data_IF_617755305213
#
_entry.id   IF_617755305213
#
_cell.length_a   1.000
_cell.length_b   1.000
_cell.length_c   1.000
_cell.angle_alpha   90.00
_cell.angle_beta   90.00
_cell.angle_gamma   90.00
#
_symmetry.space_group_name_H-M   'P 1'
#
loop_
_entity.id
_entity.type
_entity.pdbx_description
1 polymer ?
#
# COMPACT_ATOMS: atom_id res chain seq x y z
N UNK A 1 -24.55 17.89 -9.42
CA UNK A 1 -24.99 16.83 -8.15
C UNK A 1 -26.02 17.03 -7.35
N UNK A 2 -26.45 17.91 -7.68
CA UNK A 2 -27.70 18.16 -6.30
C UNK A 2 -28.84 17.83 -7.51
N UNK A 3 -28.88 17.78 -8.92
CA UNK A 3 -29.87 17.63 -9.53
C UNK A 3 -30.39 16.38 -9.40
N UNK A 4 -29.48 15.33 -9.56
CA UNK A 4 -29.21 13.93 -9.53
C UNK A 4 -29.51 13.53 -7.69
N UNK A 5 -29.63 14.28 -7.18
CA UNK A 5 -29.71 14.17 -5.32
C UNK A 5 -28.78 13.60 -4.94
N UNK A 6 -27.33 13.59 -5.23
CA UNK A 6 -26.40 13.11 -4.32
C UNK A 6 -26.58 11.69 -4.38
N UNK A 7 -26.55 10.79 -5.34
CA UNK A 7 -26.58 9.31 -5.17
C UNK A 7 -26.16 8.65 -6.45
N UNK A 8 -25.07 9.70 -6.71
CA UNK A 8 -24.42 8.94 -8.30
C UNK A 8 -22.59 9.54 -8.06
N UNK A 9 -22.03 8.41 -9.07
CA UNK A 9 -20.59 8.95 -9.14
C UNK A 9 -20.21 10.09 -10.43
N UNK A 10 -18.72 10.80 -10.36
CA UNK A 10 -18.27 11.72 -11.11
C UNK A 10 -18.97 11.04 -12.81
N UNK A 11 -18.59 9.58 -12.83
CA UNK A 11 -19.36 9.33 -14.42
C UNK A 11 -20.68 9.66 -14.63
N UNK A 12 -21.45 9.17 -13.92
CA UNK A 12 -22.79 9.27 -13.83
C UNK A 12 -23.16 11.30 -14.55
N UNK A 13 -22.68 11.88 -13.27
CA UNK A 13 -22.63 13.18 -13.31
C UNK A 13 -22.47 13.66 -14.90
N UNK A 14 -21.23 13.53 -15.07
CA UNK A 14 -20.78 13.51 -16.48
C UNK A 14 -21.73 13.50 -17.78
N UNK A 15 -22.07 12.04 -17.66
CA UNK A 15 -23.19 11.79 -18.46
C UNK A 15 -24.27 12.11 -18.63
N UNK A 16 -24.76 13.12 -17.71
CA UNK A 16 -25.86 14.18 -17.71
C UNK A 16 -25.33 14.89 -18.11
N UNK A 17 -24.28 16.12 -17.74
CA UNK A 17 -23.99 17.22 -18.17
C UNK A 17 -23.69 16.82 -19.44
N UNK A 18 -23.05 16.14 -20.33
CA UNK A 18 -23.07 15.64 -21.22
C UNK A 18 -23.72 15.39 -22.32
N UNK A 19 -25.12 14.98 -21.82
CA UNK A 19 -26.64 14.32 -22.47
C UNK A 19 -26.56 12.85 -23.10
N UNK A 20 -25.02 12.00 -22.51
CA UNK A 20 -24.75 10.92 -23.07
C UNK A 20 -25.93 9.98 -22.19
N UNK A 21 -26.31 9.21 -23.11
CA UNK A 21 -27.88 8.66 -22.73
C UNK A 21 -26.81 6.78 -22.05
N UNK A 22 -26.11 6.99 -21.01
CA UNK A 22 -25.90 5.60 -20.19
C UNK A 22 -27.06 4.74 -19.46
N UNK A 23 -27.18 3.63 -19.47
CA UNK A 23 -27.54 2.47 -18.24
C UNK A 23 -28.18 3.63 -17.25
N UNK A 24 -27.44 3.90 -16.63
CA UNK A 24 -28.01 4.92 -15.59
C UNK A 24 -28.84 5.75 -15.68
N UNK A 25 -28.43 6.88 -16.64
CA UNK A 25 -28.82 7.89 -17.49
C UNK A 25 -30.62 7.30 -17.81
N UNK A 26 -30.64 6.38 -18.13
CA UNK A 26 -31.89 5.63 -18.64
C UNK A 26 -32.80 5.31 -17.40
N UNK A 27 -31.72 4.64 -16.38
CA UNK A 27 -32.61 4.00 -15.33
C UNK A 27 -33.23 4.79 -14.85
N UNK A 28 -32.52 5.89 -14.20
CA UNK A 28 -33.03 7.44 -13.56
C UNK A 28 -33.55 8.13 -14.23
N UNK A 29 -34.25 8.00 -14.95
CA UNK A 29 -34.84 9.19 -15.95
C UNK A 29 -34.14 10.81 -15.89
N UNK A 30 -32.83 10.22 -15.84
CA UNK A 30 -32.00 11.72 -15.69
C UNK A 30 -31.80 12.43 -17.07
N UNK A 31 -31.87 11.81 -18.20
CA UNK A 31 -32.16 12.58 -19.35
C UNK A 31 -33.76 13.56 -19.65
N UNK A 32 -34.26 13.48 -18.55
CA UNK A 32 -35.76 14.32 -18.37
C UNK A 32 -35.23 15.70 -17.69
N UNK A 33 -33.78 15.47 -16.65
CA UNK A 33 -33.56 16.79 -16.33
C UNK A 33 -33.22 18.03 -17.45
N UNK A 34 -33.38 19.18 -16.86
CA UNK A 34 -33.06 20.40 -17.38
C UNK A 34 -31.47 20.66 -17.49
N UNK A 35 -30.80 20.21 -16.84
CA UNK A 35 -29.27 20.36 -16.56
C UNK A 35 -28.52 18.92 -17.93
N UNK A 36 -29.85 18.08 -18.99
CA UNK A 36 -28.91 16.97 -19.36
C UNK A 36 -28.42 17.77 -20.69
N UNK A 37 -27.35 17.44 -20.90
CA UNK A 37 -27.15 18.09 -22.37
C UNK A 37 -25.92 19.38 -21.76
N UNK A 38 -26.98 19.91 -20.70
CA UNK A 38 -25.61 21.64 -20.71
C UNK A 38 -24.80 22.16 -20.81
N UNK A 39 -24.01 20.67 -20.60
CA UNK A 39 -22.47 20.55 -20.41
C UNK A 39 -21.76 20.53 -21.60
N UNK A 40 -22.29 20.54 -23.07
CA UNK A 40 -21.94 19.93 -24.00
C UNK A 40 -21.67 21.97 -25.00
N UNK A 41 -21.69 23.06 -24.10
CA UNK A 41 -21.40 23.93 -24.28
C UNK A 41 -20.00 24.50 -24.47
N UNK A 42 -19.05 25.17 -25.35
CA UNK A 42 -17.62 25.43 -25.65
C UNK A 42 -16.68 24.68 -25.64
N UNK A 43 -16.86 23.64 -26.80
CA UNK A 43 -16.07 22.30 -26.36
C UNK A 43 -15.77 21.26 -25.05
N UNK A 44 -16.40 21.35 -24.09
CA UNK A 44 -15.90 20.79 -22.98
C UNK A 44 -16.59 19.54 -23.08
N UNK A 45 -15.39 18.88 -23.39
CA UNK A 45 -15.40 17.12 -23.23
C UNK A 45 -15.55 16.67 -22.23
N UNK A 46 -15.52 14.86 -21.92
CA UNK A 46 -15.47 14.55 -20.50
C UNK A 46 -14.19 15.12 -20.11
N UNK A 47 -12.90 14.87 -20.01
CA UNK A 47 -11.72 15.73 -19.75
C UNK A 47 -12.40 16.82 -19.09
N UNK A 48 -12.73 17.88 -19.85
CA UNK A 48 -12.95 18.92 -19.54
C UNK A 48 -13.97 18.86 -17.85
N UNK A 49 -14.88 17.75 -18.05
CA UNK A 49 -15.67 18.03 -16.60
C UNK A 49 -14.77 17.12 -15.59
N UNK A 50 -14.32 16.18 -15.86
CA UNK A 50 -13.43 15.34 -14.77
C UNK A 50 -12.72 16.40 -13.98
N UNK A 51 -11.70 16.87 -14.79
CA UNK A 51 -10.68 17.90 -14.03
C UNK A 51 -11.80 19.22 -13.24
N UNK A 52 -13.08 19.68 -13.53
CA UNK A 52 -13.91 20.11 -13.10
C UNK A 52 -14.30 19.88 -11.65
N UNK A 53 -14.49 18.16 -11.95
CA UNK A 53 -15.10 17.54 -10.71
C UNK A 53 -13.91 17.09 -9.71
N UNK A 54 -12.62 17.01 -10.38
CA UNK A 54 -11.83 16.65 -9.32
C UNK A 54 -10.94 17.93 -8.28
N UNK A 55 -11.12 19.21 -9.15
CA UNK A 55 -10.95 20.71 -8.61
C UNK A 55 -11.86 20.73 -7.46
N UNK A 56 -12.90 20.64 -7.70
CA UNK A 56 -14.44 20.92 -6.58
C UNK A 56 -13.98 19.71 -5.54
N UNK A 57 -13.35 18.56 -5.80
CA UNK A 57 -13.28 17.79 -4.44
C UNK A 57 -12.21 17.87 -3.69
N UNK A 58 -10.90 18.69 -4.48
CA UNK A 58 -9.60 19.42 -4.05
C UNK A 58 -9.92 20.89 -3.45
N UNK A 59 -10.80 21.43 -3.80
CA UNK A 59 -11.25 22.78 -3.01
C UNK A 59 -12.64 22.29 -1.93
N UNK A 60 -12.37 21.17 -2.29
CA UNK A 60 -13.46 20.75 -0.68
C UNK A 60 -14.78 21.15 -0.62
N UNK A 61 -15.35 21.50 -1.97
CA UNK A 61 -17.00 21.73 -2.46
C UNK A 61 -17.66 20.60 -2.60
N UNK A 62 -17.11 19.22 -3.50
CA UNK A 62 -17.14 18.35 -3.32
C UNK A 62 -16.63 17.39 -2.36
N UNK A 63 -17.37 16.25 -1.86
CA UNK A 63 -16.87 14.94 -1.13
C UNK A 63 -17.40 13.63 -1.72
N UNK A 64 -16.70 12.38 -1.50
CA UNK A 64 -16.67 11.28 -1.57
C UNK A 64 -17.48 10.65 -0.39
N UNK A 65 -18.82 10.38 -0.75
CA UNK A 65 -18.99 9.08 0.30
C UNK A 65 -18.40 8.06 0.64
N UNK A 66 -17.80 7.71 1.49
CA UNK A 66 -16.75 6.57 1.92
C UNK A 66 -17.63 5.35 1.94
N UNK A 67 -19.27 5.41 2.64
CA UNK A 67 -19.39 4.02 2.90
C UNK A 67 -20.83 3.26 1.91
N UNK A 68 -20.87 4.46 0.67
CA UNK A 68 -21.69 4.47 -0.25
C UNK A 68 -21.17 4.01 -1.67
N UNK A 69 -19.79 3.53 -1.87
CA UNK A 69 -18.66 3.58 -3.02
C UNK A 69 -18.69 4.97 -3.69
N UNK A 70 -17.98 5.71 -3.29
CA UNK A 70 -17.68 7.16 -4.42
C UNK A 70 -18.76 7.90 -4.38
N UNK A 71 -19.87 7.87 -4.64
CA UNK A 71 -21.17 8.91 -4.94
C UNK A 71 -20.83 10.25 -4.54
N UNK A 72 -21.09 11.23 -5.23
CA UNK A 72 -20.37 12.43 -5.00
C UNK A 72 -21.85 13.39 -4.45
N UNK A 73 -21.18 14.14 -3.23
CA UNK A 73 -22.09 15.14 -2.28
C UNK A 73 -21.35 16.41 -2.10
N UNK A 74 -22.16 17.09 -2.23
CA UNK A 74 -21.88 18.64 -1.65
C UNK A 74 -21.73 18.50 -0.18
N UNK A 75 -20.95 19.67 -0.25
CA UNK A 75 -20.10 19.79 1.18
C UNK A 75 -21.08 21.02 1.40
N UNK A 76 -20.72 21.49 2.92
CA UNK A 76 -20.83 23.07 3.31
C UNK A 76 -20.86 24.01 2.74
N UNK A 77 -19.12 23.98 2.28
CA UNK A 77 -18.45 24.85 1.96
C UNK A 77 -18.92 25.35 0.45
N UNK A 78 -19.80 23.65 -0.19
CA UNK A 78 -19.70 23.43 -1.81
C UNK A 78 -21.14 24.20 -1.99
N UNK A 79 -21.76 24.28 -0.62
CA UNK A 79 -23.53 24.96 -0.09
C UNK A 79 -22.90 26.93 -0.57
N UNK A 80 -22.01 27.00 0.75
CA UNK A 80 -21.89 28.76 0.87
C UNK A 80 -21.30 28.84 -0.25
N UNK A 81 -20.82 28.10 -1.53
CA UNK A 81 -20.44 28.82 -2.93
C UNK A 81 -21.58 28.53 -3.73
N UNK A 82 -22.38 27.77 -3.84
CA UNK A 82 -24.01 28.51 -4.62
C UNK A 82 -24.54 29.74 -4.26
N UNK A 83 -24.47 29.41 -2.67
CA UNK A 83 -25.19 31.08 -2.12
C UNK A 83 -24.10 32.13 -2.68
N UNK A 84 -22.90 32.44 -2.91
CA UNK A 84 -22.21 33.24 -3.28
C UNK A 84 -21.08 32.64 -4.24
N UNK A 85 -20.89 32.73 -5.22
CA UNK A 85 -20.10 32.37 -6.51
C UNK A 85 -18.89 33.32 -6.36
N UNK A 86 -17.98 32.83 -6.56
CA UNK A 86 -16.34 33.46 -7.23
C UNK A 86 -15.87 32.38 -8.20
N UNK A 87 -14.82 33.61 -8.71
CA UNK A 87 -14.18 32.82 -9.87
C UNK A 87 -13.03 31.85 -9.37
N UNK A 88 -12.37 30.86 -9.78
CA UNK A 88 -12.15 29.71 -9.47
C UNK A 88 -11.20 29.04 -11.31
N UNK A 89 -9.67 29.21 -10.59
CA UNK A 89 -8.95 28.95 -11.95
C UNK A 89 -8.75 27.37 -11.63
N UNK A 90 -9.48 27.05 -13.27
CA UNK A 90 -8.98 25.76 -13.72
C UNK A 90 -8.05 25.43 -14.74
N UNK A 91 -7.22 24.49 -14.14
CA UNK A 91 -6.01 23.94 -15.31
C UNK A 91 -6.65 22.92 -15.77
N UNK A 92 -6.24 23.56 -17.21
CA UNK A 92 -6.15 22.45 -18.67
C UNK A 92 -5.64 21.57 -18.28
N UNK A 93 -6.04 20.02 -18.64
CA UNK A 93 -5.16 19.45 -18.90
C UNK A 93 -4.55 19.08 -19.95
N UNK A 94 -3.56 19.19 -19.89
CA UNK A 94 -1.92 19.14 -21.26
C UNK A 94 -2.47 17.97 -21.80
N UNK A 95 -2.44 17.92 -23.31
CA UNK A 95 -2.46 17.02 -24.21
C UNK A 95 -0.96 16.95 -24.73
N UNK A 96 -0.61 15.73 -24.57
CA UNK A 96 0.86 15.00 -25.10
C UNK A 96 0.85 14.66 -26.30
N UNK A 97 -0.59 15.03 -27.71
CA UNK A 97 -0.68 14.77 -28.65
C UNK A 97 0.11 15.58 -29.05
N UNK A 98 1.37 16.02 -29.20
CA UNK A 98 1.85 16.31 -30.69
C UNK A 98 2.99 17.15 -30.13
N UNK A 99 4.19 17.06 -29.46
CA UNK A 99 5.33 18.03 -30.02
C UNK A 99 6.23 16.51 -29.26
N UNK A 100 7.68 16.78 -29.92
CA UNK A 100 9.19 16.22 -30.24
C UNK A 100 9.44 16.14 -28.74
N UNK A 101 10.70 15.20 -28.59
CA UNK A 101 11.88 15.51 -27.18
C UNK A 101 12.68 16.49 -27.49
N UNK A 102 12.73 17.39 -27.22
CA UNK A 102 13.40 19.00 -25.89
C UNK A 102 12.43 19.44 -25.60
N UNK A 103 12.67 19.66 -24.00
CA UNK A 103 13.21 20.74 -23.62
C UNK A 103 12.70 20.92 -22.22
N UNK A 104 13.99 20.62 -21.33
CA UNK A 104 13.89 20.29 -19.43
C UNK A 104 13.68 22.13 -19.41
N UNK A 105 12.49 22.38 -18.37
CA UNK A 105 12.42 23.32 -17.12
C UNK A 105 11.59 22.70 -16.37
N UNK A 106 11.91 22.12 -15.14
CA UNK A 106 11.94 22.58 -13.58
C UNK A 106 10.41 22.63 -13.10
N UNK A 107 9.98 22.09 -11.56
CA UNK A 107 9.10 22.70 -10.76
C UNK A 107 7.66 22.30 -10.78
N UNK A 108 7.47 21.53 -9.59
CA UNK A 108 7.87 21.02 -8.12
C UNK A 108 6.76 20.08 -7.86
N UNK A 109 7.83 19.01 -7.17
CA UNK A 109 6.95 18.11 -6.02
C UNK A 109 6.10 18.87 -5.09
N UNK A 110 4.85 18.05 -5.53
CA UNK A 110 3.90 18.06 -4.32
C UNK A 110 3.33 16.37 -4.30
N UNK A 111 4.09 15.67 -3.68
CA UNK A 111 3.67 14.55 -3.11
C UNK A 111 2.83 14.88 -1.95
N UNK A 112 1.68 13.79 -1.87
CA UNK A 112 0.22 13.33 -1.38
C UNK A 112 -0.23 12.53 -1.40
N UNK A 113 0.39 11.10 -0.43
CA UNK A 113 0.32 9.68 -0.48
C UNK A 113 -1.35 9.48 0.15
N UNK A 114 -2.19 8.99 -0.16
CA UNK A 114 -3.08 8.56 0.78
C UNK A 114 -4.42 8.48 0.15
N UNK A 115 -4.76 7.05 -0.06
CA UNK A 115 -6.18 6.62 0.07
C UNK A 115 -7.11 6.45 -1.30
N UNK A 116 -6.96 5.14 -1.92
CA UNK A 116 -8.46 4.96 -2.79
C UNK A 116 -8.13 5.32 -3.88
N UNK A 117 -8.11 6.24 -4.92
CA UNK A 117 -7.30 6.55 -6.15
C UNK A 117 -6.58 6.13 -7.23
N UNK A 118 -7.34 5.44 -7.99
CA UNK A 118 -6.34 4.53 -9.20
C UNK A 118 -5.09 5.56 -9.62
N UNK A 119 -3.96 5.40 -9.50
CA UNK A 119 -3.20 6.16 -10.12
C UNK A 119 -3.27 5.79 -11.72
N UNK A 120 -3.38 7.01 -12.29
CA UNK A 120 -4.24 7.11 -13.98
C UNK A 120 -2.42 6.77 -14.63
N UNK A 121 -1.28 7.33 -13.92
CA UNK A 121 -0.22 7.31 -14.96
C UNK A 121 0.13 5.39 -15.17
N UNK A 122 0.12 4.96 -14.01
CA UNK A 122 0.08 3.57 -13.73
C UNK A 122 -0.45 2.87 -14.56
N UNK A 123 -1.98 3.33 -14.76
CA UNK A 123 -2.86 2.32 -15.32
C UNK A 123 -2.70 2.50 -16.74
N UNK A 124 -1.79 4.04 -17.11
CA UNK A 124 -1.96 4.01 -18.71
C UNK A 124 -1.04 3.43 -18.94
N UNK A 125 0.38 2.99 -18.50
CA UNK A 125 1.12 2.29 -18.83
C UNK A 125 0.97 0.71 -18.36
N UNK A 126 -0.08 0.21 -18.08
CA UNK A 126 -0.57 -1.28 -17.83
C UNK A 126 -1.31 -1.21 -19.20
N UNK A 127 -2.01 -0.20 -18.97
CA UNK A 127 -2.95 -0.63 -20.62
C UNK A 127 -2.43 -0.72 -22.07
N UNK A 128 -1.24 -0.01 -21.82
CA UNK A 128 -0.16 0.01 -23.16
C UNK A 128 0.75 -1.20 -23.18
N UNK A 129 1.08 -1.75 -21.74
CA UNK A 129 1.48 -3.37 -21.92
C UNK A 129 0.38 -4.23 -22.31
N UNK A 130 -0.90 -4.36 -21.90
CA UNK A 130 -1.87 -4.78 -22.26
C UNK A 130 -1.70 -5.43 -23.83
N UNK A 131 -1.87 -4.07 -24.54
CA UNK A 131 -1.89 -3.44 -26.22
C UNK A 131 -0.63 -4.55 -26.40
N UNK A 132 0.71 -4.06 -26.10
CA UNK A 132 2.14 -4.86 -26.61
C UNK A 132 1.36 -6.56 -26.19
N UNK A 133 1.25 -6.85 -25.34
CA UNK A 133 1.53 -8.36 -25.42
C UNK A 133 0.51 -9.04 -25.48
N UNK A 134 -0.77 -7.96 -25.69
CA UNK A 134 -1.84 -8.50 -26.75
C UNK A 134 -1.18 -9.02 -28.05
N UNK A 135 -0.88 -7.57 -29.01
CA UNK A 135 -0.33 -8.34 -30.16
C UNK A 135 1.06 -9.40 -30.22
N UNK A 136 2.18 -9.04 -29.57
CA UNK A 136 2.83 -10.42 -29.45
C UNK A 136 2.24 -11.56 -29.22
N UNK A 137 0.77 -11.54 -28.46
CA UNK A 137 0.95 -13.38 -28.69
C UNK A 137 -0.35 -13.33 -29.59
N UNK A 138 -1.15 -12.66 -30.28
CA UNK A 138 -1.92 -12.83 -31.03
C UNK A 138 -3.20 -12.89 -30.50
N UNK A 139 -3.61 -12.22 -29.20
CA UNK A 139 -4.85 -12.69 -28.39
C UNK A 139 -5.32 -11.36 -28.03
N UNK A 140 -6.86 -11.04 -28.27
CA UNK A 140 -7.81 -9.70 -27.30
C UNK A 140 -7.12 -9.26 -26.51
N UNK A 141 -7.03 -8.11 -26.47
CA UNK A 141 -6.47 -7.30 -24.99
C UNK A 141 -7.15 -7.82 -23.52
N UNK A 142 -8.26 -8.29 -23.46
CA UNK A 142 -9.10 -8.75 -22.46
C UNK A 142 -8.58 -10.22 -21.75
N UNK A 143 -8.31 -10.88 -22.86
CA UNK A 143 -7.76 -11.83 -22.65
C UNK A 143 -6.16 -11.93 -21.47
N UNK A 144 -5.57 -10.94 -21.74
CA UNK A 144 -4.62 -10.64 -21.27
C UNK A 144 -4.69 -10.22 -20.00
N UNK A 145 -5.27 -9.21 -19.85
CA UNK A 145 -5.58 -8.67 -17.84
C UNK A 145 -7.43 -7.79 -18.43
N UNK A 146 -8.48 -7.81 -17.46
CA UNK A 146 -9.39 -6.96 -17.86
C UNK A 146 -9.12 -5.62 -17.34
N UNK A 147 -9.63 -4.67 -17.52
CA UNK A 147 -9.49 -2.90 -17.39
C UNK A 147 -9.63 -3.11 -15.39
N UNK A 148 -10.60 -3.65 -14.90
CA UNK A 148 -10.98 -4.08 -13.36
C UNK A 148 -9.50 -4.35 -12.51
N UNK A 149 -9.15 -5.46 -13.62
CA UNK A 149 -7.65 -5.81 -12.53
C UNK A 149 -6.49 -4.75 -12.91
N UNK A 150 -6.68 -4.26 -13.80
CA UNK A 150 -5.67 -2.83 -14.13
C UNK A 150 -5.57 -1.87 -13.39
N UNK A 151 -7.19 -1.61 -13.23
CA UNK A 151 -7.30 -0.70 -11.86
C UNK A 151 -6.66 -1.07 -11.10
N UNK A 152 -7.21 -2.36 -10.64
CA UNK A 152 -6.60 -2.71 -9.37
C UNK A 152 -5.47 -3.01 -8.97
N UNK A 153 -4.86 -3.94 -10.07
CA UNK A 153 -3.16 -3.09 -10.26
C UNK A 153 -2.56 -1.95 -9.54
N UNK A 154 -3.19 -0.80 -10.21
CA UNK A 154 -2.80 0.74 -10.10
C UNK A 154 -3.25 1.08 -8.76
N UNK A 155 -3.97 0.42 -8.08
CA UNK A 155 -4.32 0.91 -6.67
C UNK A 155 -3.68 0.03 -5.46
N UNK A 156 -3.08 -1.22 -6.12
CA UNK A 156 -2.66 -2.40 -5.02
C UNK A 156 -1.32 -2.24 -5.07
N UNK A 157 -0.84 -2.00 -6.43
CA UNK A 157 0.94 -2.06 -6.54
C UNK A 157 1.51 -3.29 -6.46
N UNK A 158 0.82 -4.70 -6.93
CA UNK A 158 1.97 -5.67 -7.28
C UNK A 158 3.12 -6.27 -7.09
N UNK A 159 4.30 -6.10 -6.34
CA UNK A 159 5.34 -6.41 -7.21
C UNK A 159 6.01 -7.65 -7.14
N UNK A 160 5.30 -8.74 -6.78
CA UNK A 160 5.52 -9.89 -7.34
C UNK A 160 4.52 -10.95 -7.76
N UNK A 161 5.02 -11.82 -8.06
CA UNK A 161 3.56 -12.92 -8.67
C UNK A 161 2.82 -13.08 -7.90
N UNK A 162 2.89 -13.14 -6.69
CA UNK A 162 2.14 -13.88 -5.34
C UNK A 162 0.99 -12.91 -4.95
N UNK A 163 1.34 -11.28 -5.34
CA UNK A 163 0.16 -10.37 -5.24
C UNK A 163 -0.26 -10.16 -6.17
N UNK A 164 0.17 -10.33 -7.44
CA UNK A 164 -0.88 -9.82 -8.74
C UNK A 164 -1.98 -11.39 -8.91
N UNK A 165 -1.42 -12.41 -7.95
CA UNK A 165 -2.33 -13.30 -7.70
C UNK A 165 -3.61 -12.87 -7.29
N UNK A 166 -3.93 -12.14 -6.59
CA UNK A 166 -4.35 -11.52 -5.43
C UNK A 166 -5.74 -10.58 -5.82
N UNK A 167 -5.11 -10.01 -7.05
CA UNK A 167 -5.69 -9.40 -8.05
C UNK A 167 -7.07 -10.01 -8.59
N UNK A 168 -8.26 -9.18 -8.65
CA UNK A 168 -10.02 -9.41 -9.27
C UNK A 168 -9.43 -10.07 -10.32
N UNK A 169 -10.00 -11.00 -11.11
CA UNK A 169 -9.80 -11.70 -12.36
C UNK A 169 -8.75 -11.86 -12.65
N UNK A 170 -7.51 -12.27 -11.70
CA UNK A 170 -6.14 -12.63 -12.19
C UNK A 170 -5.74 -14.09 -11.70
N UNK A 171 -6.40 -15.37 -11.91
CA UNK A 171 -6.06 -16.53 -11.44
C UNK A 171 -4.59 -17.15 -11.78
N UNK A 172 -4.12 -17.96 -11.13
CA UNK A 172 -2.82 -18.51 -11.01
C UNK A 172 -2.00 -18.86 -12.58
N UNK A 173 -3.17 -19.51 -13.30
CA UNK A 173 -2.98 -19.26 -14.35
C UNK A 173 -2.39 -18.56 -16.34
N UNK A 174 -3.37 -17.33 -15.47
CA UNK A 174 -2.86 -15.60 -15.76
C UNK A 174 -1.42 -14.65 -15.11
N UNK A 175 -1.44 -15.03 -14.22
CA UNK A 175 -0.22 -14.25 -13.53
C UNK A 175 0.42 -15.29 -14.25
N UNK A 176 0.74 -16.73 -14.10
CA UNK A 176 2.08 -17.26 -14.48
C UNK A 176 2.70 -17.08 -16.15
N UNK A 177 1.54 -17.09 -16.72
CA UNK A 177 1.56 -16.59 -18.22
C UNK A 177 2.08 -15.19 -18.61
N UNK A 178 1.66 -14.50 -18.08
CA UNK A 178 1.39 -12.90 -18.40
C UNK A 178 1.91 -12.08 -17.57
N UNK A 179 1.57 -12.35 -15.97
CA UNK A 179 2.18 -11.17 -14.89
C UNK A 179 3.70 -11.06 -14.50
N UNK A 180 4.75 -11.60 -15.44
CA UNK A 180 5.96 -11.15 -15.14
C UNK A 180 6.40 -10.33 -15.47
N UNK A 181 6.12 -9.55 -16.64
CA UNK A 181 6.06 -8.07 -17.01
C UNK A 181 5.71 -7.03 -16.41
N UNK A 182 4.19 -7.73 -16.13
CA UNK A 182 3.52 -6.57 -15.33
C UNK A 182 3.94 -5.81 -14.28
N UNK A 183 4.18 -6.96 -13.46
CA UNK A 183 4.89 -7.18 -12.34
C UNK A 183 6.20 -6.16 -12.19
N UNK A 184 7.22 -6.23 -12.77
CA UNK A 184 8.19 -5.60 -13.08
C UNK A 184 7.81 -4.26 -13.81
N UNK A 185 6.96 -3.85 -14.67
CA UNK A 185 6.77 -2.88 -14.71
C UNK A 185 6.14 -1.67 -13.54
N UNK A 186 5.54 -2.42 -12.55
CA UNK A 186 4.98 -2.24 -11.67
C UNK A 186 5.94 -1.52 -10.48
N UNK A 187 7.11 -2.97 -10.41
CA UNK A 187 8.45 -2.43 -9.27
C UNK A 187 9.01 -1.33 -9.78
N UNK A 188 9.57 -1.08 -11.26
CA UNK A 188 9.99 -0.15 -11.88
C UNK A 188 9.75 1.10 -11.03
N UNK A 189 8.00 1.48 -11.79
CA UNK A 189 6.89 2.48 -11.38
C UNK A 189 7.20 2.90 -9.66
N UNK A 190 7.38 1.91 -9.04
CA UNK A 190 7.12 2.06 -7.38
C UNK A 190 8.41 2.51 -7.00
N UNK A 191 9.57 2.43 -7.83
CA UNK A 191 10.80 2.52 -7.03
C UNK A 191 11.19 3.77 -7.48
N UNK A 192 11.23 4.19 -8.80
CA UNK A 192 10.97 5.70 -9.50
C UNK A 192 10.45 6.28 -8.84
N UNK A 193 9.04 6.29 -8.27
CA UNK A 193 8.57 7.54 -7.77
C UNK A 193 8.18 7.18 -6.15
N UNK A 194 9.42 6.47 -5.42
CA UNK A 194 8.70 6.12 -4.00
C UNK A 194 7.69 6.04 -3.67
N UNK A 195 6.62 5.05 -4.12
CA UNK A 195 5.22 5.16 -3.81
C UNK A 195 4.86 4.32 -2.88
N UNK A 196 4.38 4.77 -1.43
CA UNK A 196 4.07 3.97 -0.27
C UNK A 196 2.70 2.86 -0.91
N UNK A 197 3.19 1.40 -0.75
CA UNK A 197 1.64 0.72 -1.27
C UNK A 197 1.28 0.23 -0.59
N UNK A 198 -0.41 0.00 -0.46
CA UNK A 198 -1.49 -0.41 0.05
C UNK A 198 -0.71 -1.58 1.14
N UNK A 199 -0.57 -2.62 0.20
CA UNK A 199 -0.02 -3.66 0.14
C UNK A 199 1.28 -3.45 1.62
N UNK A 200 2.15 -2.73 1.79
CA UNK A 200 3.02 -2.41 2.77
C UNK A 200 2.57 -2.05 3.68
N UNK A 201 1.48 -1.41 4.25
CA UNK A 201 0.71 -1.19 4.87
C UNK A 201 -0.09 -2.18 5.51
N UNK A 202 -0.55 -2.73 5.10
CA UNK A 202 -1.08 -4.54 5.40
C UNK A 202 -0.14 -5.20 6.26
N UNK A 203 1.13 -4.80 5.12
CA UNK A 203 2.31 -6.12 5.90
C UNK A 203 3.31 -4.54 6.89
N UNK A 204 3.04 -3.18 6.74
CA UNK A 204 2.97 -2.63 8.12
C UNK A 204 2.70 -3.49 9.56
N UNK A 205 1.13 -4.19 9.26
CA UNK A 205 0.37 -4.56 10.39
C UNK A 205 0.80 -6.46 10.65
N UNK A 206 2.01 -7.07 9.49
CA UNK A 206 2.04 -8.65 9.65
C UNK A 206 3.69 -8.94 8.96
N UNK A 207 4.12 -7.64 8.30
CA UNK A 207 5.73 -7.73 7.67
C UNK A 207 6.38 -6.07 7.51
N UNK A 208 6.51 -5.55 8.57
CA UNK A 208 7.59 -4.41 8.72
C UNK A 208 8.73 -5.11 9.40
N UNK A 209 8.70 -6.42 9.51
CA UNK A 209 9.86 -7.48 9.94
C UNK A 209 10.94 -7.16 9.23
N UNK A 210 11.42 -6.59 7.91
CA UNK A 210 12.60 -6.01 7.10
C UNK A 210 13.05 -4.86 7.99
N UNK A 211 12.34 -3.95 7.93
CA UNK A 211 12.62 -2.38 8.18
C UNK A 211 13.07 -2.43 9.87
N UNK A 212 11.62 -3.33 10.84
CA UNK A 212 12.09 -3.22 11.64
C UNK A 212 13.28 -4.28 12.16
N UNK A 213 13.70 -4.76 11.80
CA UNK A 213 14.98 -6.04 12.00
C UNK A 213 15.79 -5.11 11.67
N UNK A 214 15.93 -4.32 10.33
CA UNK A 214 17.35 -3.60 10.58
C UNK A 214 17.46 -2.28 11.42
N UNK A 215 16.40 -1.81 11.81
CA UNK A 215 16.03 -0.83 13.22
C UNK A 215 16.67 -1.32 14.48
N UNK A 216 16.26 -2.44 14.14
CA UNK A 216 16.40 -3.44 15.80
C UNK A 216 17.90 -3.71 15.89
N UNK A 217 18.13 -4.29 14.78
CA UNK A 217 19.90 -4.76 14.93
C UNK A 217 20.79 -3.15 15.11
N UNK A 218 20.45 -2.27 14.35
CA UNK A 218 21.00 -1.20 14.40
C UNK A 218 20.72 -0.45 16.02
N UNK A 219 19.72 -0.36 17.43
CA UNK A 219 19.44 -0.56 18.65
C UNK A 219 20.43 -1.23 18.90
N UNK A 220 20.23 -2.52 18.69
CA UNK A 220 21.49 -3.33 19.44
C UNK A 220 23.33 -3.26 18.81
N UNK A 221 23.56 -2.55 18.05
CA UNK A 221 24.44 -1.99 17.66
C UNK A 221 24.95 -0.59 18.63
N UNK A 222 24.28 0.10 19.03
CA UNK A 222 23.78 1.15 19.71
C UNK A 222 23.67 0.79 21.12
N UNK A 223 23.59 -0.08 21.66
CA UNK A 223 23.50 -0.93 22.86
C UNK A 223 22.49 -0.29 23.88
N UNK A 224 21.28 0.00 22.97
CA UNK A 224 20.06 0.45 23.22
C UNK A 224 19.02 -0.55 24.43
N UNK A 225 18.82 -0.42 25.44
CA UNK A 225 17.83 -0.74 26.12
C UNK A 225 16.87 -1.69 25.57
N UNK A 226 16.67 -2.90 25.30
CA UNK A 226 15.71 -3.75 24.57
C UNK A 226 14.43 -3.62 24.51
N UNK A 227 13.59 -3.43 26.38
CA UNK A 227 12.77 -3.20 27.15
C UNK A 227 12.32 -1.15 26.31
N UNK A 228 13.26 -0.60 26.48
CA UNK A 228 13.03 0.67 25.83
C UNK A 228 12.88 0.86 24.88
N UNK A 229 13.23 0.08 23.86
CA UNK A 229 13.30 -0.28 22.43
C UNK A 229 11.94 -0.74 22.17
N UNK A 230 11.51 -1.86 23.06
CA UNK A 230 10.13 -2.19 22.93
C UNK A 230 8.93 -1.38 22.89
N UNK A 231 8.88 -0.73 24.26
CA UNK A 231 7.47 0.60 24.57
C UNK A 231 8.00 1.55 23.59
N UNK A 232 9.38 2.01 22.85
CA UNK A 232 8.69 3.19 21.39
C UNK A 232 8.61 2.36 20.82
N UNK A 233 8.37 1.31 20.35
CA UNK A 233 7.82 0.36 18.82
C UNK A 233 5.98 0.32 19.35
N UNK A 234 5.93 0.08 20.92
CA UNK A 234 4.65 -0.19 21.43
C UNK A 234 4.13 -1.38 21.09
N UNK A 235 5.28 -2.66 21.41
CA UNK A 235 5.43 -3.78 21.37
C UNK A 235 5.71 -4.83 22.49
N UNK A 236 5.14 -5.91 23.09
CA UNK A 236 5.14 -6.24 23.90
C UNK A 236 6.71 -6.88 23.86
N UNK A 237 7.66 -7.00 25.04
CA UNK A 237 8.55 -7.69 25.11
C UNK A 237 8.92 -8.69 24.75
N UNK A 238 7.98 -9.83 25.09
CA UNK A 238 7.84 -11.10 24.24
C UNK A 238 7.90 -10.91 22.99
N UNK A 239 6.79 -10.62 22.08
CA UNK A 239 6.82 -10.29 20.47
C UNK A 239 8.60 -9.89 20.08
N UNK A 240 9.26 -8.67 20.87
CA UNK A 240 10.43 -8.30 20.36
C UNK A 240 11.53 -9.59 20.74
N UNK A 241 11.09 -10.45 21.64
CA UNK A 241 11.87 -11.43 21.62
C UNK A 241 11.43 -12.26 20.44
N UNK A 242 10.58 -12.85 20.44
CA UNK A 242 10.25 -13.20 18.50
C UNK A 242 11.02 -12.90 17.85
N UNK A 243 11.10 -11.56 17.39
CA UNK A 243 11.48 -10.70 16.52
C UNK A 243 13.20 -11.20 16.43
N UNK A 244 13.70 -11.03 17.51
CA UNK A 244 15.10 -11.59 17.84
C UNK A 244 15.37 -13.08 17.66
N UNK A 245 14.51 -13.81 17.54
CA UNK A 245 14.78 -15.03 17.31
C UNK A 245 14.67 -15.12 15.86
N UNK A 246 14.20 -14.75 15.43
CA UNK A 246 13.59 -14.69 13.89
C UNK A 246 15.09 -13.44 13.14
N UNK A 247 15.71 -13.09 13.96
CA UNK A 247 16.60 -12.39 13.28
C UNK A 247 17.84 -13.59 13.03
N UNK A 248 17.95 -13.94 14.66
CA UNK A 248 19.24 -14.86 14.89
C UNK A 248 19.08 -16.43 13.62
N UNK A 249 17.65 -16.88 13.68
CA UNK A 249 17.60 -18.29 12.64
C UNK A 249 17.64 -17.56 11.55
N UNK A 250 17.84 -16.28 10.92
CA UNK A 250 18.06 -15.68 9.52
C UNK A 250 19.73 -16.03 9.47
N UNK A 251 20.47 -16.19 10.31
CA UNK A 251 21.93 -16.20 10.19
C UNK A 251 22.57 -14.90 10.54
N UNK A 252 21.71 -14.06 10.94
CA UNK A 252 22.41 -12.87 11.28
C UNK A 252 22.60 -13.09 12.82
N UNK A 253 24.12 -12.30 12.92
CA UNK A 253 25.07 -12.70 14.14
C UNK A 253 24.73 -11.13 15.39
N UNK A 254 23.86 -11.30 16.59
CA UNK A 254 23.68 -10.34 16.91
C UNK A 254 24.54 -10.11 18.15
N UNK A 255 24.73 -8.81 19.23
CA UNK A 255 25.66 -9.10 19.98
C UNK A 255 24.81 -8.28 21.40
N UNK A 256 23.72 -9.09 21.85
CA UNK A 256 23.19 -8.24 22.88
C UNK A 256 23.28 -8.53 24.84
N UNK A 257 24.62 -8.76 24.82
CA UNK A 257 25.56 -8.94 25.96
C UNK A 257 25.39 -7.95 27.17
N UNK A 258 25.33 -6.91 26.78
CA UNK A 258 25.35 -5.70 27.07
C UNK A 258 23.57 -5.42 28.17
N UNK A 259 22.77 -6.46 27.43
CA UNK A 259 21.32 -6.26 27.78
C UNK A 259 21.46 -7.97 29.46
N UNK A 260 21.79 -8.93 28.36
CA UNK A 260 22.32 -10.09 29.57
C UNK A 260 23.08 -10.19 30.62
N UNK A 261 23.84 -9.29 30.59
CA UNK A 261 24.75 -8.98 31.89
C UNK A 261 24.04 -8.25 32.95
N UNK A 262 22.41 -7.66 32.93
CA UNK A 262 22.38 -6.78 33.56
C UNK A 262 20.96 -7.50 33.95
N UNK A 263 20.27 -8.61 33.12
CA UNK A 263 19.38 -8.83 32.86
C UNK A 263 18.95 -10.20 33.70
N UNK A 264 20.37 -11.22 33.75
CA UNK A 264 20.34 -12.36 33.76
C UNK A 264 21.49 -12.86 35.00
N UNK A 265 21.80 -13.12 36.15
CA UNK A 265 22.57 -13.33 36.95
C UNK A 265 23.68 -14.78 36.40
N UNK A 266 24.77 -13.76 36.83
CA UNK A 266 25.97 -14.89 35.81
C UNK A 266 26.20 -16.17 36.10
N UNK A 267 25.77 -17.04 37.48
CA UNK A 267 25.33 -18.15 38.12
C UNK A 267 24.59 -18.71 36.89
N UNK A 268 23.01 -17.90 36.80
CA UNK A 268 22.00 -18.78 35.47
C UNK A 268 22.54 -18.58 34.74
N UNK A 269 23.19 -17.71 34.10
CA UNK A 269 23.76 -17.75 32.86
C UNK A 269 25.05 -18.70 32.16
N UNK A 270 26.02 -19.19 33.30
CA UNK A 270 26.25 -20.00 33.34
C UNK A 270 25.53 -21.80 33.01
N UNK A 271 24.56 -21.47 34.07
CA UNK A 271 24.06 -23.20 33.95
C UNK A 271 23.24 -23.39 32.29
N UNK A 272 22.44 -22.13 32.01
CA UNK A 272 22.19 -22.09 30.91
C UNK A 272 22.58 -22.56 29.82
N UNK A 273 23.60 -22.27 29.64
CA UNK A 273 24.52 -22.10 28.62
C UNK A 273 25.18 -23.16 28.86
N UNK A 274 25.51 -23.93 29.87
CA UNK A 274 25.98 -25.47 29.76
C UNK A 274 25.24 -26.19 29.04
N UNK A 275 23.61 -26.42 29.91
CA UNK A 275 22.91 -27.05 28.93
C UNK A 275 22.91 -27.45 28.30
N UNK A 276 22.82 -25.66 27.28
CA UNK A 276 22.57 -25.54 25.57
C UNK A 276 23.49 -26.45 24.89
N UNK A 277 25.03 -26.87 25.12
CA UNK A 277 25.90 -27.31 24.57
C UNK A 277 25.65 -28.71 24.95
N UNK A 278 24.76 -28.75 25.71
CA UNK A 278 24.52 -30.32 25.54
C UNK A 278 22.92 -31.26 25.24
N UNK A 279 22.42 -30.26 24.92
CA UNK A 279 20.66 -30.06 25.01
C UNK A 279 20.68 -30.54 23.22
N UNK A 280 19.91 -31.97 23.31
CA UNK A 280 19.32 -32.46 21.89
C UNK A 280 18.11 -31.46 20.89
N UNK A 281 17.64 -30.69 21.29
CA UNK A 281 16.82 -29.90 21.32
C UNK A 281 17.01 -28.81 21.38
N UNK A 282 16.19 -27.73 20.38
CA UNK A 282 16.15 -26.30 21.02
C UNK A 282 14.96 -25.97 21.09
N UNK A 283 14.66 -26.91 22.24
CA UNK A 283 12.79 -26.76 22.75
C UNK A 283 13.05 -25.82 23.45
N UNK A 284 12.30 -24.70 23.92
CA UNK A 284 12.22 -24.22 24.88
C UNK A 284 11.30 -24.59 26.34
N UNK A 285 10.50 -25.53 25.95
CA UNK A 285 9.59 -26.19 26.70
C UNK A 285 10.64 -27.38 27.56
N UNK A 286 11.37 -27.82 26.83
CA UNK A 286 12.56 -29.07 27.15
C UNK A 286 13.14 -28.26 28.07
N UNK A 287 13.94 -26.98 28.10
CA UNK A 287 15.15 -25.91 28.74
C UNK A 287 14.23 -25.85 29.83
N UNK A 288 13.28 -25.02 30.06
CA UNK A 288 12.22 -24.96 31.17
C UNK A 288 12.39 -26.33 32.24
N UNK A 289 12.18 -27.10 31.43
CA UNK A 289 11.46 -28.28 32.33
C UNK A 289 12.84 -28.44 32.97
N UNK A 290 14.06 -29.66 32.55
CA UNK A 290 14.91 -29.36 33.08
C UNK A 290 15.90 -28.58 34.05
N UNK A 291 16.33 -27.20 33.62
CA UNK A 291 16.36 -26.02 34.20
C UNK A 291 15.30 -25.19 35.37
N UNK A 292 14.17 -26.11 35.69
CA UNK A 292 13.47 -25.66 36.65
C UNK A 292 12.70 -24.31 36.46
N UNK A 293 11.08 -24.78 36.19
CA UNK A 293 10.49 -23.87 35.74
C UNK A 293 10.00 -22.53 37.12
N UNK A 294 10.57 -22.87 38.42
CA UNK A 294 10.37 -22.02 39.62
C UNK A 294 11.61 -20.94 39.66
N UNK A 295 13.31 -21.24 39.32
CA UNK A 295 14.46 -20.84 38.88
C UNK A 295 14.82 -20.19 37.93
N UNK A 296 13.72 -20.44 37.06
CA UNK A 296 14.03 -19.95 35.27
C UNK A 296 12.88 -18.97 34.72
N UNK A 297 12.58 -18.25 34.21
CA UNK A 297 11.62 -17.19 33.61
C UNK A 297 11.67 -17.92 32.16
N UNK A 298 10.63 -17.80 31.38
CA UNK A 298 10.84 -18.28 30.08
C UNK A 298 11.55 -16.50 29.41
N UNK A 299 11.90 -15.34 29.81
CA UNK A 299 12.72 -14.58 29.07
C UNK A 299 13.98 -15.02 29.12
N UNK A 300 14.55 -15.19 30.38
CA UNK A 300 15.91 -15.39 30.73
C UNK A 300 16.34 -16.64 30.07
N UNK A 301 15.63 -17.67 29.95
CA UNK A 301 15.86 -18.97 28.83
C UNK A 301 16.21 -18.22 27.44
N UNK A 302 14.88 -18.00 26.63
CA UNK A 302 15.25 -17.28 25.59
C UNK A 302 16.08 -16.49 25.19
N UNK A 303 16.78 -15.40 25.92
CA UNK A 303 17.49 -14.36 26.53
C UNK A 303 19.30 -15.36 25.94
N UNK A 304 19.16 -16.18 26.72
CA UNK A 304 20.20 -16.96 26.47
C UNK A 304 20.32 -17.74 25.63
N UNK A 305 19.21 -18.33 24.86
CA UNK A 305 19.02 -19.06 23.44
C UNK A 305 19.56 -18.06 22.82
N UNK A 306 19.11 -17.06 22.38
CA UNK A 306 19.53 -16.41 21.40
C UNK A 306 20.96 -15.75 21.40
N UNK A 307 21.75 -15.80 22.51
CA UNK A 307 23.05 -15.43 23.21
C UNK A 307 23.82 -16.90 22.20
N UNK A 308 23.21 -18.31 22.33
CA UNK A 308 23.73 -18.98 21.96
C UNK A 308 24.16 -19.36 20.56
N UNK A 309 23.25 -19.26 20.11
CA UNK A 309 22.57 -19.23 18.70
C UNK A 309 23.68 -18.67 17.68
N UNK A 310 23.62 -17.46 18.06
CA UNK A 310 24.10 -16.16 17.56
C UNK A 310 25.57 -16.64 17.54
N UNK A 311 26.41 -17.18 18.65
CA UNK A 311 27.89 -17.58 18.39
C UNK A 311 28.15 -19.04 18.37
N UNK A 312 27.31 -19.60 18.20
CA UNK A 312 27.79 -20.97 17.84
C UNK A 312 27.12 -21.44 16.61
N UNK A 313 25.98 -20.70 16.16
CA UNK A 313 24.61 -21.61 15.24
C UNK A 313 24.84 -20.98 13.69
N UNK A 314 26.00 -19.23 13.97
CA UNK A 314 26.05 -18.61 12.40
C UNK A 314 27.50 -18.63 12.55
#
# INVERSE_FOLDING_TARGET
>A
VLEVKEKHKAKDVINVLLGSLSSTVKTYKHNNLEIFGKGCEDEKDEKHWNAVIRLALVSGFLSKDIENYGLLKVTKKGKEFLEAPYSIMLTRDHDYTGAGPADDSEIIMAGKGGSGATDEILFSLLKDLVKQTAKAKKLPPYVIFQEVSLEEMAIQYPINLEEITKITGVGNGKASKYGKPFVELIKKYVDENEIERPSDMIVKSVVNKSGNKVSLIQAIDRKTNLEDYAKSKNIPFKDLLSELEAIVNSGTKININYYIDKAVDEEKQTEVYDYMKIAQTDSLTDALKELGEDDYSEEEVRLMRLKFISEFGN
#
